data_IF_708174613305
#
_entry.id   IF_708174613305
#
_cell.length_a   1.000
_cell.length_b   1.000
_cell.length_c   1.000
_cell.angle_alpha   90.00
_cell.angle_beta   90.00
_cell.angle_gamma   90.00
#
_symmetry.space_group_name_H-M   'P 1'
#
loop_
_entity.id
_entity.type
_entity.pdbx_description
1 polymer ?
#
# COMPACT_ATOMS: atom_id res chain seq x y z
N UNK A 1 -22.72 -17.78 9.53
CA UNK A 1 -22.48 -16.91 8.42
C UNK A 1 -21.15 -16.81 8.59
N UNK A 2 -20.54 -17.10 7.04
CA UNK A 2 -19.26 -16.55 6.85
C UNK A 2 -18.55 -15.28 7.02
N UNK A 3 -17.78 -15.13 7.59
CA UNK A 3 -17.06 -13.80 7.48
C UNK A 3 -16.27 -13.43 6.47
N UNK A 4 -16.41 -12.36 5.61
CA UNK A 4 -16.01 -11.99 4.65
C UNK A 4 -14.63 -11.96 4.82
N UNK A 5 -13.76 -12.02 4.31
CA UNK A 5 -12.28 -12.03 3.98
C UNK A 5 -11.64 -10.92 3.74
N UNK A 6 -11.38 -9.57 4.90
CA UNK A 6 -10.78 -8.53 4.32
C UNK A 6 -9.25 -8.45 3.87
N UNK A 7 -8.72 -9.13 4.19
CA UNK A 7 -7.19 -9.50 3.76
C UNK A 7 -7.16 -9.07 2.33
N UNK A 8 -6.30 -8.47 1.95
CA UNK A 8 -5.42 -8.44 0.70
C UNK A 8 -3.66 -8.36 0.63
N UNK A 9 -3.27 -8.49 -1.11
CA UNK A 9 -1.67 -8.28 -1.11
C UNK A 9 -1.35 -7.37 -1.23
N UNK A 10 -0.41 -6.46 -0.35
CA UNK A 10 0.11 -5.19 -0.73
C UNK A 10 1.81 -5.90 -0.47
N UNK A 11 2.07 -5.06 -1.73
CA UNK A 11 3.14 -5.05 -2.59
C UNK A 11 4.12 -3.52 -2.65
N UNK A 12 5.16 -3.37 -2.12
CA UNK A 12 6.01 -2.05 -2.85
C UNK A 12 7.21 -2.57 -3.26
N UNK A 13 7.22 -2.10 -4.17
CA UNK A 13 8.33 -2.73 -5.65
C UNK A 13 8.98 -1.56 -5.59
N UNK A 14 10.52 -1.26 -5.75
CA UNK A 14 11.34 -0.39 -5.89
C UNK A 14 12.65 -0.79 -7.43
N UNK A 15 13.20 0.26 -8.21
CA UNK A 15 13.45 -0.27 -9.59
C UNK A 15 14.96 -1.51 -9.04
N UNK A 16 15.07 -1.61 -7.63
CA UNK A 16 16.63 -2.78 -7.15
C UNK A 16 15.70 -3.27 -6.47
N UNK A 17 14.46 -3.97 -5.93
CA UNK A 17 14.20 -5.01 -5.17
C UNK A 17 12.58 -4.94 -5.25
N UNK A 18 11.87 -6.13 -4.34
CA UNK A 18 11.02 -6.04 -4.05
C UNK A 18 11.14 -5.55 -2.35
N UNK A 19 10.54 -4.14 -2.01
CA UNK A 19 10.83 -3.41 -0.68
C UNK A 19 10.02 -4.23 0.53
N UNK A 20 8.84 -4.18 -0.01
CA UNK A 20 7.95 -4.86 1.58
C UNK A 20 6.46 -5.92 0.39
N UNK A 21 6.64 -7.42 0.44
CA UNK A 21 5.59 -7.79 0.42
C UNK A 21 4.53 -8.43 1.55
N UNK A 22 3.65 -8.49 1.85
CA UNK A 22 2.53 -8.71 3.13
C UNK A 22 1.25 -8.72 2.60
N UNK A 23 0.27 -8.65 3.66
CA UNK A 23 -1.22 -8.36 3.63
C UNK A 23 -1.42 -7.55 4.55
N UNK A 24 -2.38 -6.89 4.16
CA UNK A 24 -3.62 -5.92 5.80
C UNK A 24 -4.82 -6.00 4.65
N UNK A 25 -5.63 -5.57 5.48
CA UNK A 25 -7.00 -5.05 5.27
C UNK A 25 -7.13 -3.49 5.42
N UNK A 26 -6.14 -2.85 5.46
CA UNK A 26 -6.55 -1.46 4.73
C UNK A 26 -4.89 -0.66 4.61
N UNK A 27 -4.74 -0.21 3.56
CA UNK A 27 -3.69 0.52 3.71
C UNK A 27 -3.97 1.97 3.03
N UNK A 28 -3.31 2.76 3.43
CA UNK A 28 -3.16 4.43 3.43
C UNK A 28 -1.76 4.80 2.83
N UNK A 29 -2.10 5.68 1.75
CA UNK A 29 -0.49 6.44 1.48
C UNK A 29 -1.10 8.06 0.91
N UNK A 30 -0.37 8.64 0.06
CA UNK A 30 -1.00 10.13 -0.46
C UNK A 30 -0.37 9.77 -1.95
N UNK A 31 -1.33 10.63 -2.87
CA UNK A 31 -1.67 10.56 -3.95
C UNK A 31 -1.50 12.04 -4.45
N UNK A 32 -1.19 12.15 -5.93
CA UNK A 32 -1.12 13.39 -5.97
C UNK A 32 -2.31 13.91 -6.57
N UNK A 33 -3.39 13.90 -6.18
CA UNK A 33 -4.65 14.37 -5.45
C UNK A 33 -4.93 14.47 -4.14
N UNK A 34 -4.24 13.60 -3.38
CA UNK A 34 -4.73 13.94 -2.01
C UNK A 34 -4.06 11.94 -0.92
N UNK A 35 -4.77 12.24 -0.18
CA UNK A 35 -4.61 10.86 0.66
C UNK A 35 -5.74 10.09 0.50
N UNK A 36 -5.50 8.89 0.43
CA UNK A 36 -6.56 7.94 0.11
C UNK A 36 -6.14 6.40 0.93
N UNK A 37 -7.26 5.93 1.19
CA UNK A 37 -7.14 4.54 1.69
C UNK A 37 -7.93 3.44 0.89
N UNK A 38 -7.16 2.34 1.02
CA UNK A 38 -8.10 1.38 0.22
C UNK A 38 -8.34 0.21 0.80
N UNK A 39 -9.38 -0.15 0.87
CA UNK A 39 -10.00 -1.56 1.10
C UNK A 39 -10.05 -2.84 0.14
N UNK A 40 -10.00 -3.62 0.96
CA UNK A 40 -10.60 -5.01 -0.23
C UNK A 40 -11.72 -4.76 -1.14
N UNK A 41 -11.40 -5.29 -2.07
CA UNK A 41 -12.35 -5.26 -3.19
C UNK A 41 -12.63 -3.71 -3.63
N UNK A 42 -11.74 -2.85 -3.80
CA UNK A 42 -11.73 -1.35 -4.06
C UNK A 42 -11.87 -1.62 -5.78
N UNK A 43 -12.63 -0.40 -6.13
CA UNK A 43 -12.56 -0.33 -7.68
C UNK A 43 -11.07 -0.68 -8.27
N UNK A 44 -10.81 -1.12 -9.80
CA UNK A 44 -9.27 -0.87 -9.98
C UNK A 44 -9.27 0.47 -10.64
N UNK A 45 -7.74 0.88 -10.13
CA UNK A 45 -7.08 2.10 -10.20
C UNK A 45 -5.91 2.03 -10.62
N UNK A 46 -5.68 3.10 -11.30
CA UNK A 46 -3.60 3.21 -11.36
C UNK A 46 -3.93 4.75 -10.97
N UNK A 47 -2.96 5.38 -10.06
CA UNK A 47 -2.87 7.07 -9.91
C UNK A 47 -1.32 6.75 -9.70
N UNK A 48 -1.32 8.48 -9.57
CA UNK A 48 0.24 8.79 -9.27
C UNK A 48 0.52 8.75 -7.95
N UNK A 49 1.42 7.93 -7.40
CA UNK A 49 1.91 8.15 -5.86
C UNK A 49 2.87 9.68 -5.88
N UNK A 50 2.76 10.46 -4.65
CA UNK A 50 3.07 11.53 -3.95
C UNK A 50 3.95 10.98 -3.25
N UNK A 51 5.30 11.59 -2.92
CA UNK A 51 6.14 11.67 -1.77
C UNK A 51 5.56 11.40 -0.12
N UNK A 52 5.82 11.00 0.89
CA UNK A 52 4.78 10.63 1.97
C UNK A 52 4.93 8.95 2.35
N UNK A 53 3.99 9.14 3.44
CA UNK A 53 3.72 7.77 4.69
C UNK A 53 2.78 6.77 3.95
N UNK A 54 3.55 5.62 4.12
CA UNK A 54 2.60 4.53 3.61
C UNK A 54 2.01 3.78 5.20
N UNK A 55 1.55 3.48 5.04
CA UNK A 55 0.39 2.88 6.33
C UNK A 55 -0.32 1.58 5.80
N UNK A 56 0.24 -0.03 6.33
CA UNK A 56 -0.48 -0.90 5.86
C UNK A 56 -1.40 -1.67 7.48
N UNK A 57 -2.45 -1.70 7.62
CA UNK A 57 -3.45 -1.69 8.91
C UNK A 57 -3.36 -3.34 8.57
N UNK A 58 -3.28 -4.31 9.43
CA UNK A 58 -3.85 -5.43 9.99
C UNK A 58 -4.48 -5.76 10.96
N UNK A 59 -5.43 -6.17 11.26
CA UNK A 59 -6.19 -6.06 12.67
C UNK A 59 -5.58 -7.37 13.51
N UNK A 60 -5.20 -7.03 14.33
CA UNK A 60 -4.54 -7.73 15.54
C UNK A 60 -3.04 -7.71 15.33
N UNK A 61 -2.34 -6.74 14.83
CA UNK A 61 -1.20 -6.82 14.52
C UNK A 61 -0.06 -5.27 14.33
N UNK A 62 0.64 -4.91 14.57
CA UNK A 62 0.91 -3.62 14.76
C UNK A 62 1.30 -2.98 12.95
N UNK A 63 0.98 -1.71 12.89
CA UNK A 63 0.93 -1.13 11.08
C UNK A 63 2.25 -0.97 10.56
N UNK A 64 2.54 -1.88 9.72
CA UNK A 64 3.71 -1.34 8.37
C UNK A 64 3.59 -0.24 8.02
N UNK A 65 4.99 0.69 8.93
CA UNK A 65 5.03 2.05 7.86
C UNK A 65 6.45 2.34 7.72
N UNK A 66 5.82 2.54 5.92
CA UNK A 66 7.25 2.89 5.31
C UNK A 66 6.85 4.41 4.85
N UNK A 67 8.39 5.22 4.10
CA UNK A 67 8.20 6.32 3.18
C UNK A 67 8.65 5.99 2.05
N UNK A 68 7.72 6.54 1.36
CA UNK A 68 7.99 6.37 -0.54
C UNK A 68 8.13 7.46 -1.25
N UNK A 69 8.64 7.93 -1.82
CA UNK A 69 8.92 8.95 -2.95
C UNK A 69 8.39 8.59 -3.97
N UNK A 70 7.64 9.35 -5.01
CA UNK A 70 7.02 9.40 -6.25
C UNK A 70 7.39 7.87 -6.92
N UNK A 71 6.19 7.68 -7.65
CA UNK A 71 5.70 6.41 -8.55
C UNK A 71 4.38 6.60 -8.96
N UNK A 72 4.14 5.05 -8.91
CA UNK A 72 2.44 4.77 -9.38
C UNK A 72 1.98 3.76 -8.57
N UNK A 73 0.59 3.53 -8.17
CA UNK A 73 -0.26 2.77 -7.14
C UNK A 73 -0.87 1.71 -7.94
N UNK A 74 -0.86 0.82 -7.94
CA UNK A 74 -2.61 -0.41 -8.77
C UNK A 74 -2.86 -0.56 -7.73
N UNK A 75 -4.10 -0.04 -7.89
CA UNK A 75 -4.60 -1.13 -7.35
C UNK A 75 -6.52 -1.90 -7.55
N UNK A 76 -6.38 -3.25 -7.14
CA UNK A 76 -6.75 -4.05 -7.61
C UNK A 76 -7.84 -4.78 -6.34
N UNK A 77 -8.89 -5.16 -7.14
CA UNK A 77 -9.56 -5.61 -5.50
C UNK A 77 -9.01 -6.31 -4.52
N UNK A 78 -8.68 -7.48 -4.75
CA UNK A 78 -7.75 -8.11 -4.06
C UNK A 78 -6.15 -7.84 -3.69
N UNK A 79 -5.88 -7.13 -4.37
CA UNK A 79 -3.81 -6.32 -4.69
C UNK A 79 -3.74 -5.25 -4.80
N UNK A 80 -2.88 -4.75 -4.06
CA UNK A 80 -2.22 -3.66 -3.90
C UNK A 80 -0.88 -3.08 -4.15
N UNK A 81 -0.25 -2.96 -5.25
CA UNK A 81 0.75 -2.83 -5.58
C UNK A 81 1.79 -1.07 -5.94
N UNK A 82 2.76 -1.05 -5.32
CA UNK A 82 2.91 0.43 -5.03
C UNK A 82 4.67 0.70 -5.66
N UNK A 83 4.76 1.04 -7.12
CA UNK A 83 5.82 1.06 -7.57
C UNK A 83 6.64 2.68 -7.85
N UNK A 84 7.17 2.92 -6.24
CA UNK A 84 7.78 3.56 -5.75
C UNK A 84 9.21 3.84 -6.27
N UNK A 85 9.86 5.25 -6.91
CA UNK A 85 11.24 4.86 -6.97
C UNK A 85 12.32 4.59 -5.79
N UNK A 86 11.60 5.44 -4.94
CA UNK A 86 12.59 5.20 -3.67
C UNK A 86 11.46 4.75 -1.98
N UNK A 87 12.25 3.87 -1.70
CA UNK A 87 10.90 3.63 -0.22
C UNK A 87 12.32 2.81 0.65
N UNK A 88 11.88 3.69 1.99
CA UNK A 88 12.74 3.26 3.07
C UNK A 88 12.07 3.55 4.17
N UNK A 89 12.60 2.52 5.60
CA UNK A 89 11.92 2.24 6.20
C UNK A 89 12.30 3.44 7.52
N UNK A 90 11.37 4.01 8.15
CA UNK A 90 11.37 5.08 9.34
C UNK A 90 12.89 5.70 9.82
N UNK A 91 12.94 4.19 10.47
CA UNK A 91 13.99 3.49 11.18
C UNK A 91 15.06 3.68 10.65
N UNK A 92 15.91 3.83 9.85
CA UNK A 92 16.66 3.60 9.28
C UNK A 92 17.55 4.87 8.90
#
# INVERSE_FOLDING_TARGET
MAEENKIFTVEIITPDRIFYKGEGDMIEFTTAVGEIGVYKKHIPLTTVLAPGVVKIHKTGEDDVIAAVHSGFAEILPDKVTLLAEIAEWPDE
#
